data_IF_506901312971
#
_entry.id   IF_506901312971
#
_cell.length_a   1.000
_cell.length_b   1.000
_cell.length_c   1.000
_cell.angle_alpha   90.00
_cell.angle_beta   90.00
_cell.angle_gamma   90.00
#
_symmetry.space_group_name_H-M   'P 1'
#
loop_
_entity.id
_entity.type
_entity.pdbx_description
1 polymer ?
#
# COMPACT_ATOMS: atom_id res chain seq x y z
N UNK A 1 -25.57 -51.04 -40.22
CA UNK A 1 -26.17 -49.42 -40.42
C UNK A 1 -24.62 -48.63 -39.33
N UNK A 2 -24.16 -47.87 -39.99
CA UNK A 2 -23.30 -47.12 -39.28
C UNK A 2 -24.05 -45.69 -38.27
N UNK A 3 -23.72 -45.92 -36.90
CA UNK A 3 -23.79 -44.23 -36.67
C UNK A 3 -22.29 -44.90 -35.00
N UNK A 4 -21.59 -44.19 -35.19
CA UNK A 4 -20.20 -43.33 -34.82
C UNK A 4 -21.14 -42.31 -34.34
N UNK A 5 -21.10 -42.19 -32.70
CA UNK A 5 -20.44 -40.70 -32.43
C UNK A 5 -21.27 -39.57 -31.78
N UNK A 6 -20.23 -39.28 -30.69
CA UNK A 6 -19.53 -38.75 -30.02
C UNK A 6 -19.81 -38.69 -28.24
N UNK A 7 -19.29 -39.36 -27.37
CA UNK A 7 -18.83 -39.89 -26.22
C UNK A 7 -18.19 -38.36 -25.98
N UNK A 8 -19.55 -37.27 -25.98
CA UNK A 8 -18.32 -35.82 -25.30
C UNK A 8 -17.67 -36.43 -24.13
N UNK A 9 -16.45 -36.73 -24.28
CA UNK A 9 -15.65 -36.56 -23.50
C UNK A 9 -14.92 -35.03 -22.97
N UNK A 10 -15.44 -34.52 -22.44
CA UNK A 10 -15.01 -32.92 -21.92
C UNK A 10 -13.44 -32.75 -21.90
N UNK A 11 -12.57 -32.87 -23.13
CA UNK A 11 -11.05 -32.58 -22.26
C UNK A 11 -10.84 -31.51 -21.72
N UNK A 12 -10.77 -31.77 -19.99
CA UNK A 12 -10.55 -31.01 -19.41
C UNK A 12 -9.11 -31.00 -19.37
N UNK A 13 -8.76 -30.42 -19.77
CA UNK A 13 -6.95 -29.29 -19.49
C UNK A 13 -7.07 -28.96 -18.53
N UNK A 14 -5.93 -29.43 -16.92
CA UNK A 14 -6.09 -28.91 -16.31
C UNK A 14 -4.86 -28.57 -16.76
N UNK A 15 -4.88 -27.01 -17.03
CA UNK A 15 -3.98 -25.94 -16.83
C UNK A 15 -3.01 -25.40 -15.51
N UNK A 16 -2.00 -26.25 -15.42
CA UNK A 16 -0.76 -25.71 -13.90
C UNK A 16 -0.98 -24.27 -14.48
N UNK A 17 -1.63 -23.24 -13.96
CA UNK A 17 -0.99 -21.79 -13.77
C UNK A 17 -0.29 -22.14 -12.63
N UNK A 18 1.23 -22.62 -12.98
CA UNK A 18 1.75 -21.71 -12.12
C UNK A 18 1.59 -20.68 -12.25
N UNK A 19 1.86 -20.34 -10.20
CA UNK A 19 0.86 -18.96 -10.07
C UNK A 19 2.39 -17.84 -10.54
N UNK A 20 1.51 -17.46 -11.74
CA UNK A 20 2.51 -16.13 -12.48
C UNK A 20 3.10 -15.15 -12.19
N UNK A 21 2.64 -14.80 -10.81
CA UNK A 21 2.79 -13.61 -10.31
C UNK A 21 3.18 -13.62 -8.25
N UNK A 22 4.44 -13.88 -8.11
CA UNK A 22 4.77 -13.83 -6.61
C UNK A 22 4.16 -13.02 -6.32
N UNK A 23 3.77 -12.55 -5.06
CA UNK A 23 3.77 -11.17 -4.50
C UNK A 23 5.02 -10.14 -4.01
N UNK A 24 5.31 -9.26 -4.84
CA UNK A 24 6.52 -8.50 -4.46
C UNK A 24 6.27 -7.80 -3.34
N UNK A 25 5.31 -7.52 -2.42
CA UNK A 25 5.07 -7.12 -1.21
C UNK A 25 4.41 -7.69 -0.41
N UNK A 26 4.96 -8.50 0.71
CA UNK A 26 4.89 -9.70 1.83
C UNK A 26 4.82 -8.40 3.44
N UNK A 27 5.23 -7.01 3.21
CA UNK A 27 5.37 -6.37 4.08
C UNK A 27 5.16 -5.23 4.01
N UNK A 28 4.73 -4.40 5.06
CA UNK A 28 4.58 -2.99 5.18
C UNK A 28 4.85 -2.55 6.55
N UNK A 29 5.12 -0.95 6.40
CA UNK A 29 5.89 -0.34 7.73
C UNK A 29 4.39 0.19 8.24
N UNK A 30 3.93 0.91 9.28
CA UNK A 30 2.76 1.48 9.86
C UNK A 30 3.20 2.93 8.95
N UNK A 31 2.14 3.22 8.60
CA UNK A 31 2.19 4.77 8.09
C UNK A 31 1.83 4.89 6.27
N UNK A 32 2.51 3.50 6.06
CA UNK A 32 2.08 3.29 4.31
C UNK A 32 0.97 3.44 3.70
N UNK A 33 1.12 3.86 2.62
CA UNK A 33 -0.26 4.04 1.48
C UNK A 33 0.39 3.22 0.20
N UNK A 34 -0.90 2.75 -0.03
CA UNK A 34 -0.44 1.12 -1.21
C UNK A 34 -1.26 1.28 -2.00
N UNK A 35 -1.09 1.06 -3.39
CA UNK A 35 -1.91 1.09 -4.25
C UNK A 35 -2.36 -0.65 -4.72
N UNK A 36 -3.62 -1.12 -4.70
CA UNK A 36 -4.20 -2.01 -4.74
C UNK A 36 -4.86 -2.30 -6.17
N UNK A 37 -4.45 -1.77 -6.96
CA UNK A 37 -5.22 -1.32 -8.37
C UNK A 37 -5.04 -2.94 -9.17
N UNK A 38 -6.12 -3.33 -9.22
CA UNK A 38 -6.02 -4.90 -10.38
C UNK A 38 -6.80 -4.79 -11.94
N UNK A 39 -6.39 -5.50 -12.28
CA UNK A 39 -6.95 -5.62 -13.60
C UNK A 39 -8.20 -6.36 -13.72
N UNK A 40 -8.41 -6.84 -12.72
CA UNK A 40 -9.99 -8.68 -12.50
C UNK A 40 -11.08 -7.43 -12.61
N UNK A 41 -12.07 -8.11 -13.78
CA UNK A 41 -13.33 -7.22 -13.69
C UNK A 41 -14.14 -8.38 -14.11
N UNK A 42 -15.29 -7.91 -13.77
CA UNK A 42 -16.40 -9.47 -13.86
C UNK A 42 -16.81 -9.52 -15.96
N UNK A 43 -17.36 -10.42 -15.78
CA UNK A 43 -18.03 -10.94 -17.27
C UNK A 43 -18.79 -9.21 -17.87
N UNK A 44 -19.43 -8.59 -16.66
CA UNK A 44 -20.22 -7.20 -17.40
C UNK A 44 -19.38 -6.16 -17.43
N UNK A 45 -17.83 -6.15 -17.20
CA UNK A 45 -16.43 -5.15 -17.06
C UNK A 45 -16.48 -4.63 -15.77
N UNK A 46 -17.57 -5.05 -15.00
CA UNK A 46 -17.19 -4.40 -13.42
C UNK A 46 -16.13 -4.44 -12.47
N UNK A 47 -15.36 -3.43 -12.04
CA UNK A 47 -14.56 -3.68 -11.63
C UNK A 47 -14.60 -4.36 -10.15
N UNK A 48 -13.69 -5.35 -9.80
CA UNK A 48 -13.68 -5.74 -8.24
C UNK A 48 -13.38 -4.67 -7.17
N UNK A 49 -13.35 -4.99 -6.07
CA UNK A 49 -12.52 -4.40 -4.66
C UNK A 49 -11.69 -5.02 -3.87
N UNK A 50 -10.74 -4.07 -3.41
CA UNK A 50 -10.11 -4.78 -1.98
C UNK A 50 -10.62 -4.49 -0.69
N UNK A 51 -10.76 -5.54 -0.05
CA UNK A 51 -11.26 -5.52 1.57
C UNK A 51 -10.06 -6.09 2.16
N UNK A 52 -10.09 -5.05 3.46
CA UNK A 52 -9.00 -5.57 4.76
C UNK A 52 -9.70 -6.61 5.52
N UNK A 53 -9.49 -7.40 6.61
CA UNK A 53 -10.01 -8.60 7.69
C UNK A 53 -9.88 -7.26 8.62
N UNK A 54 -8.61 -6.34 8.75
CA UNK A 54 -8.96 -5.53 9.87
C UNK A 54 -8.41 -3.76 9.25
N UNK A 55 -9.66 -3.05 9.72
CA UNK A 55 -9.39 -1.83 9.27
C UNK A 55 -8.92 -0.99 10.26
N UNK A 56 -8.33 -1.65 11.74
CA UNK A 56 -7.48 -0.76 11.88
C UNK A 56 -5.79 -0.98 11.91
N UNK A 57 -5.59 -2.06 11.46
CA UNK A 57 -4.59 -2.18 10.65
C UNK A 57 -4.18 -1.66 9.13
N UNK A 58 -5.02 -1.16 8.53
CA UNK A 58 -5.43 -0.98 7.11
C UNK A 58 -6.67 -1.21 6.83
N UNK A 59 -6.80 0.79 6.51
CA UNK A 59 -8.18 1.12 5.86
C UNK A 59 -8.22 1.28 4.14
N UNK A 60 -9.33 0.63 3.54
CA UNK A 60 -8.77 0.51 2.19
C UNK A 60 -10.50 1.71 1.42
N UNK A 61 -9.50 2.48 0.42
CA UNK A 61 -10.83 3.65 0.12
C UNK A 61 -10.77 2.53 -1.59
N UNK A 62 -11.46 1.87 -1.69
CA UNK A 62 -12.56 0.81 -2.84
C UNK A 62 -12.07 2.17 -4.05
N UNK A 63 -12.95 2.87 -3.52
CA UNK A 63 -12.91 3.83 -5.24
C UNK A 63 -11.77 4.68 -5.97
N UNK A 64 -10.85 4.99 -5.15
CA UNK A 64 -9.49 4.84 -5.48
C UNK A 64 -8.27 3.76 -5.39
N UNK A 65 -8.53 2.51 -5.36
CA UNK A 65 -7.92 0.96 -4.78
C UNK A 65 -6.68 1.63 -4.06
N UNK A 66 -6.61 2.50 -3.17
CA UNK A 66 -5.48 2.77 -2.39
C UNK A 66 -6.00 1.89 -0.28
N UNK A 67 -5.28 1.45 -0.42
CA UNK A 67 -4.96 1.57 1.00
C UNK A 67 -4.41 1.86 2.03
N UNK A 68 -4.20 2.84 3.24
CA UNK A 68 -3.53 3.50 4.11
C UNK A 68 -3.45 2.18 5.64
N UNK A 69 -1.65 2.38 5.32
CA UNK A 69 -1.76 1.75 7.10
C UNK A 69 -1.88 2.34 7.70
N UNK A 70 -2.40 1.87 9.21
CA UNK A 70 -2.37 2.10 10.52
C UNK A 70 -0.83 2.47 11.35
N UNK A 71 -1.75 2.66 12.52
CA UNK A 71 -0.40 2.52 13.43
C UNK A 71 -0.12 1.70 14.40
N UNK A 72 -0.42 0.60 14.19
CA UNK A 72 -0.70 -0.65 14.83
C UNK A 72 0.36 -1.89 14.07
N UNK A 73 1.16 -2.85 14.65
CA UNK A 73 1.50 -3.75 14.36
C UNK A 73 0.70 -4.72 13.86
N UNK A 74 1.05 -6.02 13.09
CA UNK A 74 0.07 -7.61 12.83
C UNK A 74 0.07 -8.05 11.56
N UNK A 75 -0.54 -8.55 11.69
CA UNK A 75 -0.72 -9.39 10.14
C UNK A 75 -2.34 -9.05 9.77
N UNK A 76 -2.32 -8.05 8.64
CA UNK A 76 -3.49 -8.07 7.63
C UNK A 76 -3.63 -8.61 6.53
N UNK A 77 -5.18 -9.70 6.30
CA UNK A 77 -5.46 -10.26 5.26
C UNK A 77 -6.36 -9.62 4.27
N UNK A 78 -5.65 -9.25 2.86
CA UNK A 78 -6.36 -9.01 2.07
C UNK A 78 -7.10 -9.46 1.00
N UNK A 79 -8.25 -9.19 0.86
CA UNK A 79 -9.44 -10.20 -0.64
C UNK A 79 -9.92 -9.34 -1.40
N UNK A 80 -9.62 -9.64 -2.47
CA UNK A 80 -10.54 -9.27 -3.53
C UNK A 80 -11.63 -10.14 -4.11
N UNK A 81 -12.60 -9.29 -4.57
CA UNK A 81 -13.92 -9.57 -4.60
C UNK A 81 -14.18 -10.41 -5.78
N UNK A 82 -13.17 -10.89 -6.70
CA UNK A 82 -12.42 -11.92 -7.83
C UNK A 82 -11.50 -12.69 -7.29
N UNK A 83 -10.91 -12.42 -6.31
CA UNK A 83 -9.95 -13.20 -6.38
C UNK A 83 -9.31 -13.96 -4.88
N UNK A 84 -10.82 -14.71 -4.47
CA UNK A 84 -11.33 -14.76 -2.88
C UNK A 84 -10.85 -16.42 -2.81
N UNK A 85 -10.17 -17.04 -3.36
CA UNK A 85 -9.31 -18.12 -3.30
C UNK A 85 -7.73 -18.06 -2.75
N UNK A 86 -7.52 -16.51 -3.59
CA UNK A 86 -6.09 -16.48 -3.49
C UNK A 86 -5.86 -15.11 -2.20
N UNK A 87 -6.20 -14.82 -1.05
CA UNK A 87 -5.86 -13.93 0.06
C UNK A 87 -4.63 -13.46 0.13
N UNK A 88 -4.37 -12.17 0.07
CA UNK A 88 -2.96 -12.03 0.41
C UNK A 88 -2.37 -11.35 1.52
N UNK A 89 -2.04 -12.12 2.14
CA UNK A 89 -1.10 -11.79 3.96
C UNK A 89 0.08 -10.96 4.06
N UNK A 90 -0.40 -9.94 4.47
CA UNK A 90 0.82 -8.60 4.82
C UNK A 90 1.22 -8.34 6.41
N UNK A 91 2.52 -8.23 6.70
CA UNK A 91 2.86 -8.46 7.88
C UNK A 91 2.94 -6.57 8.11
N UNK A 92 2.61 -6.13 8.94
CA UNK A 92 2.78 -4.76 9.40
C UNK A 92 3.97 -4.44 10.58
N UNK A 93 4.86 -3.95 9.84
CA UNK A 93 5.92 -3.23 10.79
C UNK A 93 5.89 -2.05 11.55
N UNK A 94 6.28 -1.77 12.84
CA UNK A 94 6.22 -1.06 13.47
C UNK A 94 6.98 0.28 12.71
N UNK A 95 7.17 1.47 13.36
CA UNK A 95 8.21 2.46 12.70
C UNK A 95 9.08 2.37 13.80
N UNK A 96 10.38 1.75 13.37
CA UNK A 96 12.06 1.97 13.71
C UNK A 96 12.58 3.22 13.55
N UNK A 97 12.78 3.47 12.29
CA UNK A 97 13.52 4.96 11.62
C UNK A 97 12.61 5.73 11.12
N UNK A 98 12.80 7.04 11.61
CA UNK A 98 12.14 8.43 10.79
C UNK A 98 13.56 8.86 10.09
N UNK A 99 13.62 9.04 8.26
CA UNK A 99 14.45 9.28 7.31
C UNK A 99 13.66 11.28 7.11
N UNK A 100 14.24 12.12 7.52
CA UNK A 100 13.74 13.45 7.20
C UNK A 100 14.36 13.49 5.62
N UNK A 101 13.66 13.95 4.92
CA UNK A 101 14.02 14.43 3.32
C UNK A 101 13.93 15.99 3.25
N UNK A 102 15.16 16.01 3.48
CA UNK A 102 15.77 17.75 3.17
C UNK A 102 15.68 18.52 1.77
N UNK A 103 14.17 19.67 2.10
CA UNK A 103 13.88 20.43 1.20
C UNK A 103 14.66 21.33 1.35
N UNK A 104 15.92 21.49 0.04
CA UNK A 104 17.27 22.80 -0.14
C UNK A 104 16.53 23.86 -0.15
N UNK A 105 15.37 23.94 -0.08
CA UNK A 105 14.46 25.35 -0.23
C UNK A 105 14.08 25.69 1.14
N UNK A 106 13.72 24.50 2.37
CA UNK A 106 13.26 25.00 3.11
C UNK A 106 14.23 25.99 4.48
N UNK A 107 14.24 27.26 4.92
CA UNK A 107 15.10 28.00 5.34
C UNK A 107 14.03 28.36 6.12
N UNK A 108 14.37 27.76 7.98
CA UNK A 108 13.84 27.45 9.02
C UNK A 108 14.17 29.27 10.03
N UNK A 109 13.82 30.62 9.49
CA UNK A 109 14.38 31.58 10.51
C UNK A 109 13.17 32.76 10.52
N UNK A 110 13.66 33.15 12.01
CA UNK A 110 12.71 33.77 12.83
C UNK A 110 10.95 33.95 12.44
N UNK A 111 10.52 32.58 12.11
CA UNK A 111 9.35 31.92 11.61
C UNK A 111 7.79 33.03 12.04
N UNK A 112 7.17 33.30 11.45
CA UNK A 112 5.82 33.78 12.45
C UNK A 112 5.37 33.04 13.09
N UNK A 113 5.07 33.45 14.72
CA UNK A 113 4.15 32.41 15.36
C UNK A 113 2.77 31.70 14.49
N UNK A 114 2.86 30.63 15.27
CA UNK A 114 2.04 29.41 13.94
C UNK A 114 2.07 29.04 12.61
N UNK A 115 3.10 29.79 12.44
CA UNK A 115 3.49 29.17 10.44
C UNK A 115 3.35 27.68 10.29
N UNK A 116 3.16 27.35 9.64
CA UNK A 116 3.03 26.10 9.38
C UNK A 116 3.98 25.73 8.34
N UNK A 117 4.53 24.39 8.68
CA UNK A 117 5.79 23.72 8.12
C UNK A 117 5.78 22.31 7.57
N UNK A 118 6.32 22.42 6.81
CA UNK A 118 5.84 20.90 6.20
C UNK A 118 7.12 20.18 6.06
N UNK A 119 7.48 19.16 6.73
CA UNK A 119 8.53 17.85 6.35
C UNK A 119 8.32 16.94 5.51
N UNK A 120 8.95 16.78 4.59
CA UNK A 120 8.69 15.35 4.31
C UNK A 120 9.40 13.51 5.04
N UNK A 121 9.03 13.06 5.39
CA UNK A 121 9.17 12.14 5.99
C UNK A 121 9.22 10.73 5.56
N UNK A 122 10.25 9.77 5.68
CA UNK A 122 10.14 8.17 5.10
C UNK A 122 10.20 7.74 6.31
N UNK A 123 9.20 6.64 6.42
CA UNK A 123 8.73 6.03 8.03
C UNK A 123 9.63 4.79 7.69
N UNK A 124 10.64 4.28 8.33
CA UNK A 124 11.15 3.36 7.88
C UNK A 124 10.78 2.21 9.17
N UNK A 125 10.56 0.91 8.11
CA UNK A 125 10.54 -0.55 9.80
C UNK A 125 12.54 -0.90 9.57
N UNK A 126 12.39 -2.00 10.52
CA UNK A 126 13.80 -2.59 10.58
C UNK A 126 13.62 -3.27 9.06
N UNK A 127 13.07 -3.34 8.57
CA UNK A 127 12.63 -4.51 7.04
C UNK A 127 13.04 -3.40 5.96
N UNK A 128 12.84 -2.23 5.91
CA UNK A 128 12.65 -1.09 4.72
C UNK A 128 14.08 -0.06 5.05
N UNK A 129 14.99 -0.27 6.18
CA UNK A 129 15.68 0.34 6.65
C UNK A 129 17.05 0.57 4.99
N UNK A 130 16.91 1.70 4.49
CA UNK A 130 17.72 1.90 3.52
C UNK A 130 17.30 1.64 2.27
N UNK A 131 16.16 0.84 2.13
CA UNK A 131 15.56 0.12 0.95
C UNK A 131 14.71 1.07 0.47
N UNK A 132 13.40 1.92 1.47
CA UNK A 132 12.30 2.13 1.39
C UNK A 132 12.79 4.22 0.76
N UNK A 133 12.32 4.44 0.07
CA UNK A 133 12.55 5.55 -0.59
C UNK A 133 10.76 6.70 0.00
N UNK A 134 10.26 5.94 -0.20
CA UNK A 134 8.72 7.00 0.11
C UNK A 134 7.57 6.28 0.73
N UNK A 135 6.71 6.98 1.28
CA UNK A 135 5.75 6.07 2.11
C UNK A 135 4.63 5.17 1.33
N UNK A 136 4.68 5.53 -0.28
CA UNK A 136 3.20 5.65 -1.18
C UNK A 136 4.61 4.70 -1.81
N UNK A 137 3.59 2.66 -1.57
CA UNK A 137 4.38 1.71 -2.08
C UNK A 137 3.40 1.60 -3.21
N UNK A 138 3.79 1.52 -4.41
CA UNK A 138 3.17 1.63 -5.99
C UNK A 138 3.65 0.42 -7.04
N UNK A 139 2.43 -0.09 -6.94
CA UNK A 139 2.62 -1.71 -7.67
C UNK A 139 2.31 -0.97 -9.81
N UNK A 140 3.18 -1.78 -10.27
CA UNK A 140 3.16 -1.20 -11.62
C UNK A 140 2.27 -0.68 -12.44
N UNK A 141 1.29 -1.03 -12.24
CA UNK A 141 -0.43 0.16 -13.00
C UNK A 141 -0.56 0.76 -12.11
N UNK A 142 -0.16 1.62 -10.86
CA UNK A 142 -1.28 2.40 -9.84
C UNK A 142 -1.14 3.68 -10.90
N UNK A 143 -2.29 4.36 -10.72
CA UNK A 143 -2.82 5.36 -11.55
C UNK A 143 -1.74 6.49 -11.18
N UNK A 144 -1.12 7.28 -12.45
CA UNK A 144 -0.08 8.69 -12.20
C UNK A 144 -0.67 9.56 -11.15
N UNK A 145 -2.01 10.07 -10.99
CA UNK A 145 -2.48 10.78 -10.14
C UNK A 145 -3.15 10.77 -8.54
N UNK A 146 -2.17 9.45 -8.48
CA UNK A 146 -2.61 9.04 -6.71
C UNK A 146 -2.05 9.86 -5.93
N UNK A 147 -0.67 10.05 -6.32
CA UNK A 147 0.16 10.96 -5.77
C UNK A 147 -0.48 12.44 -5.40
N UNK A 148 -2.01 12.82 -6.45
CA UNK A 148 -2.04 14.40 -6.11
C UNK A 148 -3.51 14.23 -5.35
N UNK A 149 -3.98 12.71 -5.33
CA UNK A 149 -5.53 12.17 -4.66
C UNK A 149 -5.18 12.12 -2.95
N UNK A 150 -4.03 11.58 -2.85
CA UNK A 150 -3.57 11.00 -1.72
C UNK A 150 -2.63 12.02 -0.75
N UNK A 151 -3.41 12.42 0.39
CA UNK A 151 -2.94 13.17 1.42
C UNK A 151 -2.49 12.60 2.64
N UNK A 152 -1.47 12.42 3.05
CA UNK A 152 -0.37 11.74 3.82
C UNK A 152 -1.36 11.98 5.12
N UNK A 153 -1.95 11.82 6.25
CA UNK A 153 -2.29 11.80 7.43
C UNK A 153 -0.79 11.82 7.99
N UNK A 154 0.07 13.06 8.23
CA UNK A 154 1.03 13.27 9.12
C UNK A 154 1.37 13.49 10.49
N UNK A 155 1.75 13.31 11.31
CA UNK A 155 2.19 13.61 12.44
C UNK A 155 2.29 15.35 12.83
N UNK A 156 1.11 15.77 13.87
CA UNK A 156 1.91 17.14 13.98
C UNK A 156 2.62 17.06 15.40
N UNK A 157 3.84 18.09 14.69
CA UNK A 157 4.89 18.22 15.78
C UNK A 157 5.00 19.66 16.33
N UNK A 158 5.50 20.26 17.26
CA UNK A 158 6.05 21.21 17.95
C UNK A 158 7.63 21.77 17.35
N UNK A 159 7.96 22.61 16.74
CA UNK A 159 9.09 22.95 16.76
C UNK A 159 9.31 23.83 17.17
N UNK A 160 10.44 23.91 17.98
CA UNK A 160 11.01 25.22 19.16
C UNK A 160 12.61 25.12 19.10
N UNK A 161 12.78 26.56 18.97
CA UNK A 161 14.35 26.90 18.71
C UNK A 161 15.14 27.14 20.10
N UNK A 162 15.65 26.55 20.78
CA UNK A 162 15.86 26.31 21.97
C UNK A 162 17.60 26.70 22.00
N UNK A 163 18.01 27.51 22.68
CA UNK A 163 19.49 28.13 22.97
C UNK A 163 20.20 27.22 23.99
N UNK A 164 19.52 26.35 24.17
CA UNK A 164 20.00 24.94 25.47
C UNK A 164 21.10 24.32 24.08
N UNK A 165 22.30 23.87 24.77
CA UNK A 165 23.14 23.02 23.97
C UNK A 165 22.50 21.55 24.06
N UNK A 166 22.32 21.00 23.23
CA UNK A 166 22.06 19.81 23.59
C UNK A 166 22.69 18.83 24.45
N UNK A 167 22.27 17.96 25.15
CA UNK A 167 23.17 16.97 26.20
C UNK A 167 23.77 15.97 25.58
#
# INVERSE_FOLDING_TARGET
>A
GWAEGIQKTADYVKINVEQAVRPQLDHLTSGDIVCLWTPVVSEFNTPGTWKSSDSSLMMINPALDIGFVGNREGVVVLTHTFLQSAPIHIQIYPVSEIEFLDDPNMILTNGEKKSIVRVVLVLQSEKSIGLKTNNLIQGWRCRTDVRKLVSPTGFKCFVEFSNESSP
#
